data_IF_179293464997
#
_entry.id   IF_179293464997
#
_cell.length_a   1.000
_cell.length_b   1.000
_cell.length_c   1.000
_cell.angle_alpha   90.00
_cell.angle_beta   90.00
_cell.angle_gamma   90.00
#
_symmetry.space_group_name_H-M   'P 1'
#
loop_
_entity.id
_entity.type
_entity.pdbx_description
1 polymer ?
#
# COMPACT_ATOMS: atom_id res chain seq x y z
N UNK A 1 -0.10 12.12 8.41
CA UNK A 1 0.02 12.77 9.40
C UNK A 1 -1.02 12.97 10.60
N UNK A 2 -2.14 12.44 9.79
CA UNK A 2 -3.29 12.24 10.67
C UNK A 2 -3.94 11.14 11.07
N UNK A 3 -3.10 10.00 10.66
CA UNK A 3 -3.51 8.77 11.31
C UNK A 3 -2.57 8.84 12.58
N UNK A 4 -1.88 9.49 12.89
CA UNK A 4 -0.75 9.25 14.43
C UNK A 4 -1.82 10.13 15.38
N UNK A 5 -2.85 10.77 15.10
CA UNK A 5 -3.64 10.70 16.10
C UNK A 5 -5.52 10.12 15.81
N UNK A 6 -5.51 9.59 15.23
CA UNK A 6 -6.68 8.40 14.92
C UNK A 6 -6.02 7.06 15.60
N UNK A 7 -4.77 6.67 15.99
CA UNK A 7 -4.26 5.58 16.36
C UNK A 7 -4.90 5.24 18.08
N UNK A 8 -6.35 4.93 18.32
CA UNK A 8 -6.70 4.92 19.35
C UNK A 8 -6.48 3.62 19.90
N UNK A 9 -5.98 3.46 21.43
CA UNK A 9 -5.93 2.53 21.97
C UNK A 9 -7.47 2.60 23.10
N UNK A 10 -8.12 1.47 23.43
CA UNK A 10 -9.23 0.69 24.08
C UNK A 10 -8.55 0.76 25.75
N UNK A 11 -9.53 1.07 26.42
CA UNK A 11 -9.61 0.52 28.33
C UNK A 11 -10.48 0.88 28.95
N UNK A 12 -11.01 -0.80 29.47
CA UNK A 12 -12.05 -0.94 29.83
C UNK A 12 -11.83 -1.68 31.39
N UNK A 13 -12.89 -1.26 32.07
CA UNK A 13 -12.93 -2.25 33.75
C UNK A 13 -13.27 -3.21 33.18
N UNK A 14 -12.68 -4.39 33.71
CA UNK A 14 -13.25 -5.41 33.85
C UNK A 14 -14.17 -5.98 35.18
N UNK A 15 -13.38 -5.16 36.16
CA UNK A 15 -14.05 -5.38 37.35
C UNK A 15 -13.61 -4.46 38.19
N UNK A 16 -14.17 -4.01 39.45
CA UNK A 16 -13.88 -3.05 40.67
C UNK A 16 -12.20 -3.00 40.70
N UNK A 17 -10.97 -3.89 40.19
CA UNK A 17 -9.62 -3.74 40.51
C UNK A 17 -8.98 -3.83 39.18
N UNK A 18 -9.46 -4.50 38.00
CA UNK A 18 -9.12 -4.43 37.09
C UNK A 18 -9.29 -4.29 35.77
N UNK A 19 -8.42 -2.95 35.54
CA UNK A 19 -7.66 -2.81 33.87
C UNK A 19 -7.71 -3.66 32.66
N UNK A 20 -8.22 -3.49 31.62
CA UNK A 20 -7.48 -3.92 30.66
C UNK A 20 -7.40 -3.07 29.72
N UNK A 21 -6.31 -3.09 28.86
CA UNK A 21 -5.69 -1.69 27.99
C UNK A 21 -5.42 -2.49 26.72
N UNK A 22 -5.85 -2.17 25.39
CA UNK A 22 -5.15 -2.43 24.19
C UNK A 22 -4.49 -1.52 23.83
N UNK A 23 -3.20 -1.62 23.50
CA UNK A 23 -1.79 -0.91 22.97
C UNK A 23 -1.63 -1.37 21.77
N UNK A 24 -1.16 0.00 20.54
CA UNK A 24 -0.61 -0.25 19.27
C UNK A 24 0.54 -0.11 19.72
N UNK A 25 1.48 -0.80 19.33
CA UNK A 25 2.58 -1.56 19.18
C UNK A 25 3.38 -1.51 17.44
N UNK A 26 4.76 -0.98 17.63
CA UNK A 26 5.24 -1.37 16.00
C UNK A 26 5.80 -2.47 16.07
N UNK A 27 5.18 -3.24 14.61
CA UNK A 27 5.21 -4.64 13.84
C UNK A 27 6.63 -5.18 14.10
N UNK A 28 7.89 -4.22 13.33
CA UNK A 28 9.36 -4.51 13.17
C UNK A 28 9.37 -3.83 12.25
N UNK A 29 10.18 -4.77 11.20
CA UNK A 29 10.82 -4.33 9.86
C UNK A 29 9.52 -4.89 8.91
N UNK A 30 8.74 -4.20 7.91
CA UNK A 30 7.93 -4.38 6.86
C UNK A 30 9.01 -3.89 5.55
N UNK A 31 8.60 -5.02 4.87
CA UNK A 31 8.86 -5.48 3.17
C UNK A 31 7.72 -4.83 2.15
N UNK A 32 7.93 -3.42 1.48
CA UNK A 32 6.90 -3.29 0.64
C UNK A 32 7.38 -3.44 -0.63
N UNK A 33 6.61 -3.61 -1.22
CA UNK A 33 6.93 -3.79 -3.50
C UNK A 33 6.21 -3.18 -3.90
N UNK A 34 5.96 -2.37 -4.45
CA UNK A 34 5.24 -1.42 -5.38
C UNK A 34 5.24 -1.65 -6.37
N UNK A 35 4.02 -1.39 -7.36
CA UNK A 35 4.02 -0.94 -8.81
C UNK A 35 4.84 0.41 -9.71
N UNK A 36 4.71 0.67 -10.70
CA UNK A 36 5.45 1.24 -11.86
C UNK A 36 4.30 2.48 -12.39
N UNK A 37 3.40 2.15 -12.00
CA UNK A 37 2.25 3.12 -12.22
C UNK A 37 1.89 4.70 -11.80
N UNK A 38 2.19 4.64 -10.37
CA UNK A 38 2.27 5.62 -9.47
C UNK A 38 3.48 5.66 -8.48
N UNK A 39 4.46 5.37 -9.07
CA UNK A 39 5.97 4.63 -8.00
C UNK A 39 6.29 5.93 -6.97
N UNK A 40 5.68 7.22 -6.83
CA UNK A 40 6.16 8.19 -5.59
C UNK A 40 4.66 8.13 -4.72
N UNK A 41 3.82 8.30 -5.59
CA UNK A 41 2.52 7.41 -4.52
C UNK A 41 2.63 6.51 -3.91
N UNK A 42 2.56 5.41 -4.50
CA UNK A 42 2.60 4.39 -3.77
C UNK A 42 3.43 3.93 -2.81
N UNK A 43 5.12 5.01 -3.38
CA UNK A 43 5.73 4.91 -2.05
C UNK A 43 5.39 5.72 -0.61
N UNK A 44 4.69 6.88 -0.59
CA UNK A 44 4.77 7.86 0.24
C UNK A 44 3.26 6.61 1.19
N UNK A 45 2.51 6.24 0.34
CA UNK A 45 1.08 5.77 0.61
C UNK A 45 1.66 4.27 1.56
N UNK A 46 2.80 4.22 1.18
CA UNK A 46 3.42 2.83 1.92
C UNK A 46 4.34 3.25 3.14
N UNK A 47 5.27 3.72 3.16
CA UNK A 47 6.15 4.46 3.95
C UNK A 47 5.54 5.18 4.79
N UNK A 48 4.99 5.73 4.47
CA UNK A 48 4.23 7.08 6.11
C UNK A 48 3.59 6.45 6.57
N UNK A 49 2.45 4.98 6.59
CA UNK A 49 1.51 5.03 7.62
C UNK A 49 2.66 3.45 8.51
N UNK A 50 3.56 3.33 8.00
CA UNK A 50 4.41 2.03 8.74
C UNK A 50 5.74 2.81 9.62
N UNK A 51 5.97 4.39 8.81
CA UNK A 51 6.73 4.97 9.98
C UNK A 51 6.09 5.87 11.05
N UNK A 52 4.23 6.06 10.90
CA UNK A 52 3.91 7.03 11.93
C UNK A 52 3.06 5.95 12.88
N UNK A 53 3.80 4.25 12.97
CA UNK A 53 3.46 3.36 13.74
C UNK A 53 4.63 2.74 13.95
N UNK A 54 5.81 3.70 13.57
CA UNK A 54 7.18 3.42 14.61
C UNK A 54 7.79 2.40 13.75
N UNK A 55 7.47 1.72 12.62
CA UNK A 55 8.43 0.52 12.25
C UNK A 55 9.39 1.06 11.57
N UNK A 56 10.13 0.07 10.74
CA UNK A 56 11.21 0.59 9.52
C UNK A 56 10.88 -0.58 8.24
N UNK A 57 11.05 0.24 7.62
CA UNK A 57 10.81 -0.08 5.81
C UNK A 57 12.09 -0.47 5.20
N UNK A 58 11.78 -1.45 4.20
CA UNK A 58 12.26 -2.59 3.06
C UNK A 58 11.85 -2.17 2.02
N UNK A 59 11.48 -0.91 1.09
CA UNK A 59 10.93 -0.63 -0.26
C UNK A 59 11.39 -0.86 -1.28
N UNK A 60 10.90 -2.08 -1.81
CA UNK A 60 11.21 -1.94 -3.64
C UNK A 60 10.54 -1.26 -4.48
N UNK A 61 10.78 -0.60 -5.47
CA UNK A 61 10.47 0.04 -6.54
C UNK A 61 10.18 -1.02 -8.00
N UNK A 62 9.40 -0.34 -8.56
CA UNK A 62 9.36 -1.35 -9.84
C UNK A 62 10.98 -0.94 -9.97
N UNK A 63 11.15 -1.73 -11.39
CA UNK A 63 12.56 -2.11 -12.24
C UNK A 63 11.99 -0.85 -13.20
N UNK A 64 11.15 -0.40 -14.07
CA UNK A 64 11.01 0.64 -14.77
C UNK A 64 11.09 1.87 -14.81
N UNK A 65 10.34 1.93 -12.68
CA UNK A 65 10.16 3.47 -12.44
C UNK A 65 10.85 3.56 -10.83
N UNK A 66 12.06 3.69 -10.97
CA UNK A 66 12.65 3.95 -9.31
C UNK A 66 13.11 5.08 -9.05
N UNK A 67 13.41 5.72 -10.10
CA UNK A 67 13.92 7.47 -10.01
C UNK A 67 13.23 8.24 -8.65
N UNK A 68 12.17 8.61 -9.39
CA UNK A 68 11.30 9.23 -8.09
C UNK A 68 11.42 8.55 -6.70
N UNK A 69 11.55 7.26 -6.33
CA UNK A 69 11.55 6.99 -4.93
C UNK A 69 12.77 6.70 -4.54
N UNK A 70 14.17 6.38 -5.40
CA UNK A 70 15.33 7.17 -5.00
C UNK A 70 15.46 8.53 -4.72
N UNK A 71 14.95 9.53 -4.99
CA UNK A 71 15.02 11.02 -4.63
C UNK A 71 14.80 11.09 -3.51
N UNK A 72 13.50 10.32 -3.31
CA UNK A 72 12.51 10.43 -2.03
C UNK A 72 13.44 9.70 -1.17
N UNK A 73 14.40 8.65 -1.38
CA UNK A 73 14.83 8.12 -0.19
C UNK A 73 16.55 9.22 -0.07
N UNK A 74 17.25 9.71 -0.51
CA UNK A 74 18.06 10.84 -0.68
C UNK A 74 17.41 11.81 0.34
N UNK A 75 15.86 12.65 0.32
CA UNK A 75 15.56 13.43 1.19
C UNK A 75 14.92 12.58 3.11
N UNK A 76 14.69 11.78 2.91
CA UNK A 76 14.36 10.71 3.70
C UNK A 76 15.74 10.25 4.89
N UNK A 77 16.66 9.97 3.83
CA UNK A 77 17.97 10.35 4.74
C UNK A 77 18.73 11.33 5.62
N UNK A 78 18.16 12.40 4.71
CA UNK A 78 18.33 13.39 5.88
C UNK A 78 17.37 14.11 6.81
N UNK A 79 16.29 13.18 6.94
CA UNK A 79 15.39 13.67 8.17
C UNK A 79 15.52 12.25 8.83
N UNK A 80 15.85 11.65 8.59
CA UNK A 80 15.16 9.93 9.30
C UNK A 80 16.50 9.54 9.82
N UNK A 81 16.92 9.07 11.19
CA UNK A 81 18.09 8.31 11.21
C UNK A 81 18.34 7.22 10.20
N UNK A 82 19.13 6.80 10.29
CA UNK A 82 19.59 5.80 9.48
C UNK A 82 19.28 4.26 9.24
N UNK A 83 18.97 3.81 8.20
CA UNK A 83 18.68 2.44 8.09
C UNK A 83 16.96 2.72 8.26
N UNK A 84 16.37 3.17 8.90
CA UNK A 84 14.73 3.24 9.21
C UNK A 84 13.98 2.87 7.74
N UNK A 85 14.48 3.86 6.86
CA UNK A 85 14.15 3.27 5.24
C UNK A 85 15.43 3.05 4.96
N UNK A 86 15.52 2.01 3.87
CA UNK A 86 15.94 1.55 3.03
C UNK A 86 15.33 1.15 1.43
N UNK A 87 16.12 1.78 0.29
CA UNK A 87 15.37 1.54 -0.93
C UNK A 87 15.92 0.97 -1.68
N UNK A 88 15.30 -0.48 -2.08
CA UNK A 88 16.12 -1.20 -3.37
C UNK A 88 15.00 -1.52 -4.44
N UNK A 89 16.26 -1.62 -5.27
CA UNK A 89 16.03 -1.86 -6.30
C UNK A 89 15.77 -3.11 -7.59
N UNK A 90 15.66 -3.56 -8.69
CA UNK A 90 15.94 -4.55 -9.23
C UNK A 90 14.33 -5.12 -9.92
N UNK A 91 14.87 -6.64 -10.71
CA UNK A 91 13.53 -7.09 -11.15
C UNK A 91 12.72 -7.49 -9.93
N UNK A 92 11.53 -7.97 -10.10
CA UNK A 92 10.24 -8.52 -9.58
C UNK A 92 10.57 -9.90 -9.33
N UNK A 93 11.54 -11.06 -10.10
CA UNK A 93 11.51 -11.95 -10.48
C UNK A 93 13.09 -12.57 -9.56
N UNK A 94 13.89 -11.82 -9.02
CA UNK A 94 14.84 -11.96 -8.43
C UNK A 94 14.72 -11.18 -7.18
N UNK A 95 14.85 -9.79 -7.01
CA UNK A 95 15.04 -9.09 -6.28
C UNK A 95 13.79 -9.26 -5.22
N UNK A 96 12.22 -9.25 -5.98
CA UNK A 96 11.25 -9.20 -5.26
C UNK A 96 11.12 -10.68 -4.74
N UNK A 97 11.36 -11.84 -5.67
CA UNK A 97 11.89 -13.05 -4.99
C UNK A 97 11.98 -13.10 -3.85
N UNK A 98 13.89 -12.34 -3.73
CA UNK A 98 14.95 -12.54 -2.76
C UNK A 98 13.63 -11.95 -1.46
N UNK A 99 13.31 -10.50 -1.31
CA UNK A 99 12.29 -10.02 -0.26
C UNK A 99 11.34 -11.33 0.59
N UNK A 100 10.47 -12.07 -0.14
CA UNK A 100 9.95 -12.76 -0.03
C UNK A 100 10.21 -14.05 0.51
N UNK A 101 11.49 -14.40 0.11
CA UNK A 101 12.00 -15.57 0.41
C UNK A 101 12.79 -15.53 2.22
N UNK A 102 13.48 -14.21 2.26
CA UNK A 102 13.63 -13.41 3.63
C UNK A 102 13.31 -13.52 4.99
N UNK A 103 13.87 -14.16 5.89
CA UNK A 103 12.89 -14.49 7.54
C UNK A 103 12.91 -13.09 7.88
N UNK A 104 13.28 -11.81 7.65
CA UNK A 104 13.60 -11.30 8.54
C UNK A 104 12.57 -9.64 8.11
N UNK A 105 11.77 -10.37 7.47
CA UNK A 105 10.21 -9.32 7.60
C UNK A 105 8.97 -9.64 8.80
N UNK A 106 9.25 -8.83 9.14
CA UNK A 106 7.26 -8.81 10.32
C UNK A 106 6.34 -8.54 9.72
N UNK A 107 6.34 -8.02 8.59
CA UNK A 107 5.10 -7.67 7.47
C UNK A 107 5.26 -7.63 6.10
N UNK A 108 4.64 -7.96 5.42
CA UNK A 108 4.62 -8.04 3.59
C UNK A 108 3.69 -6.85 3.42
N UNK A 109 3.98 -6.13 2.29
CA UNK A 109 2.93 -5.06 2.05
C UNK A 109 3.15 -5.17 0.22
N UNK A 110 1.94 -5.39 -0.55
CA UNK A 110 2.18 -5.32 -1.95
C UNK A 110 1.48 -4.81 -2.53
N UNK A 111 1.85 -3.84 -3.28
CA UNK A 111 1.34 -3.25 -4.89
C UNK A 111 0.81 -3.88 -5.97
N UNK A 112 0.68 -4.13 -6.68
CA UNK A 112 0.76 -4.69 -8.45
C UNK A 112 -0.32 -5.89 -8.86
N UNK A 113 -0.20 -7.08 -9.87
CA UNK A 113 -0.90 -8.04 -10.13
C UNK A 113 -1.34 -8.93 -8.91
N UNK A 114 -2.28 -9.39 -9.24
CA UNK A 114 -3.47 -10.24 -8.82
C UNK A 114 -2.41 -12.04 -8.01
N UNK A 115 -1.80 -11.98 -9.42
CA UNK A 115 -0.53 -13.28 -9.48
C UNK A 115 0.14 -13.01 -8.64
N UNK A 116 1.05 -12.51 -8.78
CA UNK A 116 2.58 -12.07 -7.64
C UNK A 116 1.44 -11.56 -6.51
N UNK A 117 0.59 -11.24 -6.33
CA UNK A 117 -0.39 -10.72 -4.75
C UNK A 117 -0.68 -12.33 -4.22
N UNK A 118 -0.74 -13.48 -5.16
CA UNK A 118 -1.28 -14.48 -4.66
C UNK A 118 0.44 -14.99 -3.89
N UNK A 119 1.73 -15.05 -4.96
CA UNK A 119 3.19 -15.28 -4.04
C UNK A 119 3.60 -14.59 -2.79
N UNK A 120 3.04 -13.16 -3.01
CA UNK A 120 3.12 -12.46 -1.25
C UNK A 120 2.10 -13.43 -0.76
N UNK A 121 1.24 -13.40 -0.54
CA UNK A 121 -0.12 -14.03 0.33
C UNK A 121 0.56 -15.22 0.50
N UNK A 122 1.00 -16.59 0.40
CA UNK A 122 1.86 -17.36 0.35
C UNK A 122 2.86 -17.65 0.99
N UNK A 123 4.14 -16.24 0.85
CA UNK A 123 5.19 -16.11 1.46
C UNK A 123 4.81 -15.99 2.99
N UNK A 124 3.52 -14.53 3.33
CA UNK A 124 4.02 -14.67 3.99
C UNK A 124 2.65 -15.55 5.05
N UNK A 125 1.90 -16.07 4.32
CA UNK A 125 1.25 -17.35 5.25
C UNK A 125 2.44 -18.27 5.58
N UNK A 126 3.51 -18.82 4.60
CA UNK A 126 4.23 -19.59 5.53
C UNK A 126 5.18 -19.48 6.19
N UNK A 127 5.13 -18.30 6.86
CA UNK A 127 6.28 -17.16 7.79
C UNK A 127 5.01 -16.99 9.22
N UNK A 128 3.67 -17.23 8.74
CA UNK A 128 2.47 -16.47 9.61
C UNK A 128 2.67 -14.73 10.31
N UNK A 129 2.66 -14.08 9.30
CA UNK A 129 3.13 -12.75 9.56
C UNK A 129 1.84 -12.21 8.71
N UNK A 130 1.52 -11.22 8.57
CA UNK A 130 0.10 -10.67 7.81
C UNK A 130 0.87 -9.44 6.81
N UNK A 131 0.19 -10.04 5.72
CA UNK A 131 0.13 -9.43 4.52
C UNK A 131 -0.82 -8.33 4.40
N UNK A 132 -0.42 -7.14 3.38
CA UNK A 132 -1.21 -6.10 3.07
C UNK A 132 -1.13 -5.88 1.68
N UNK A 133 -2.46 -6.41 0.22
CA UNK A 133 -2.01 -6.78 -0.62
C UNK A 133 -3.50 -5.50 -1.35
N UNK A 134 -2.79 -4.76 -2.21
CA UNK A 134 -3.70 -4.02 -2.99
C UNK A 134 -3.32 -4.29 -4.17
N UNK A 135 -4.71 -4.86 -5.31
CA UNK A 135 -4.14 -5.89 -6.39
C UNK A 135 -5.28 -4.92 -7.59
N UNK A 136 -5.17 -5.79 -8.82
CA UNK A 136 -5.74 -4.73 -9.73
C UNK A 136 -7.33 -5.12 -9.71
N UNK A 137 -8.37 -4.67 -10.40
CA UNK A 137 -9.42 -4.36 -10.40
C UNK A 137 -10.26 -4.11 -11.58
N UNK A 138 -11.65 -4.28 -11.83
CA UNK A 138 -12.36 -4.06 -13.00
C UNK A 138 -13.51 -3.11 -11.91
N UNK A 139 -13.37 -2.20 -11.74
CA UNK A 139 -14.26 -1.14 -11.03
C UNK A 139 -15.74 -0.77 -11.53
N UNK A 140 -16.89 -0.76 -11.05
CA UNK A 140 -17.98 -0.64 -11.75
C UNK A 140 -18.18 1.56 -11.89
N UNK A 141 -18.71 1.88 -13.03
CA UNK A 141 -19.06 3.30 -12.78
C UNK A 141 -20.36 2.93 -13.34
N UNK A 142 -21.38 3.37 -12.29
CA UNK A 142 -22.87 3.24 -12.49
C UNK A 142 -23.92 4.64 -12.22
N UNK A 143 -24.46 4.76 -12.92
CA UNK A 143 -25.36 5.82 -13.69
C UNK A 143 -26.84 5.42 -14.15
N UNK A 144 -27.13 6.34 -12.59
CA UNK A 144 -28.84 6.43 -12.71
C UNK A 144 -29.68 7.56 -13.45
N UNK A 145 -31.11 7.14 -14.02
CA UNK A 145 -31.88 7.94 -15.01
C UNK A 145 -32.25 9.67 -13.96
N UNK A 146 -31.53 9.68 -12.70
CA UNK A 146 -31.91 11.32 -12.61
C UNK A 146 -29.85 11.69 -12.68
N UNK A 147 -29.50 11.02 -12.93
CA UNK A 147 -27.73 12.02 -12.85
C UNK A 147 -27.64 13.11 -13.96
N UNK A 148 -27.00 14.09 -13.68
CA UNK A 148 -26.09 15.05 -14.17
C UNK A 148 -25.32 14.34 -15.89
N UNK A 149 -26.15 14.36 -16.87
CA UNK A 149 -25.57 13.69 -18.08
C UNK A 149 -23.92 13.93 -18.43
N UNK A 150 -23.31 15.50 -18.30
CA UNK A 150 -22.61 16.04 -18.98
C UNK A 150 -21.34 15.50 -17.61
N UNK A 151 -21.73 15.96 -16.23
CA UNK A 151 -20.70 15.37 -15.62
C UNK A 151 -20.26 13.85 -15.43
N UNK A 152 -21.60 12.72 -15.90
CA UNK A 152 -21.29 11.58 -16.12
C UNK A 152 -20.57 11.26 -16.84
N UNK A 153 -20.78 11.89 -18.31
CA UNK A 153 -19.68 11.61 -19.55
C UNK A 153 -18.20 12.16 -19.01
N UNK A 154 -18.14 13.37 -18.25
CA UNK A 154 -16.71 13.40 -17.85
C UNK A 154 -16.04 12.88 -16.57
N UNK A 155 -16.90 12.40 -15.77
CA UNK A 155 -16.21 11.53 -15.05
C UNK A 155 -16.08 10.19 -15.38
N UNK A 156 -16.59 9.31 -16.66
CA UNK A 156 -16.52 8.48 -16.99
C UNK A 156 -15.65 8.49 -18.07
N UNK A 157 -14.76 9.91 -18.52
CA UNK A 157 -13.73 9.65 -19.28
C UNK A 157 -12.57 10.00 -17.99
N UNK A 158 -12.62 10.82 -17.31
CA UNK A 158 -11.73 10.73 -16.37
C UNK A 158 -11.17 9.41 -15.69
N UNK A 159 -12.31 8.57 -15.12
CA UNK A 159 -12.62 7.48 -14.16
C UNK A 159 -11.77 6.90 -14.94
N UNK A 160 -11.42 6.53 -16.09
CA UNK A 160 -10.98 5.35 -17.31
C UNK A 160 -9.50 5.36 -17.93
N UNK A 161 -9.51 7.01 -18.26
CA UNK A 161 -8.22 7.33 -19.39
C UNK A 161 -7.61 8.30 -17.98
N UNK A 162 -7.53 8.53 -17.08
CA UNK A 162 -6.45 8.95 -16.23
C UNK A 162 -5.48 8.06 -16.04
N UNK A 163 -4.04 8.48 -15.80
CA UNK A 163 -3.05 8.17 -16.59
C UNK A 163 -3.15 6.83 -17.39
N UNK A 164 -3.78 6.92 -18.10
CA UNK A 164 -3.31 6.40 -19.84
C UNK A 164 -4.66 4.75 -19.42
N UNK A 165 -5.17 5.31 -18.10
CA UNK A 165 -6.10 3.64 -18.56
C UNK A 165 -5.08 2.82 -17.09
N UNK A 166 -4.35 3.01 -16.56
CA UNK A 166 -3.43 2.09 -15.72
C UNK A 166 -3.34 2.49 -14.19
N UNK A 167 -4.29 2.25 -13.72
CA UNK A 167 -4.99 2.24 -12.26
C UNK A 167 -5.55 1.48 -11.99
N UNK A 168 -5.49 1.18 -10.95
CA UNK A 168 -6.00 -0.25 -10.13
C UNK A 168 -7.75 -0.09 -10.29
N UNK A 169 -8.28 1.00 -9.65
CA UNK A 169 -9.69 1.10 -9.52
C UNK A 169 -10.21 1.81 -10.44
N UNK A 170 -9.72 1.84 -11.81
CA UNK A 170 -10.34 2.25 -13.14
C UNK A 170 -11.57 2.39 -13.09
N UNK A 171 -13.09 2.97 -13.51
CA UNK A 171 -13.92 2.36 -13.76
C UNK A 171 -14.46 1.89 -15.25
N UNK A 172 -13.59 0.86 -15.30
CA UNK A 172 -13.50 0.52 -16.65
C UNK A 172 -14.97 -0.58 -17.17
N UNK A 173 -15.76 -0.57 -16.11
CA UNK A 173 -17.16 -0.69 -16.49
C UNK A 173 -17.91 0.06 -16.60
N UNK A 174 -19.30 0.73 -17.63
CA UNK A 174 -20.08 1.13 -17.19
C UNK A 174 -21.41 0.90 -17.09
N UNK A 175 -22.18 1.10 -16.21
CA UNK A 175 -23.83 0.32 -16.27
C UNK A 175 -24.23 1.58 -16.19
N UNK A 176 -25.59 1.41 -17.15
CA UNK A 176 -27.00 3.16 -16.74
C UNK A 176 -27.85 2.07 -16.73
N UNK A 177 -28.86 2.90 -15.85
CA UNK A 177 -29.60 3.02 -15.81
C UNK A 177 -30.51 3.13 -17.21
N UNK A 178 -31.81 2.10 -17.65
CA UNK A 178 -32.57 2.26 -18.46
C UNK A 178 -33.48 2.97 -18.06
#
# INVERSE_FOLDING_TARGET
AGCLRADEGEAVMIDENSLSMVLREPIGVVGQIIPWNFPLLMGAWKIAPALAAGNTVVIKSSSTTPLSLLVLGEILNEVLPAGVVNIITGRGASTGQAMLDHPGFDKLAFTGSTEVGYDVAKAAANRLIPATLELGGKSANIYFDDCQIDKAIEGAQIGILFNQGQVCCAGSRIFVQE
#
